data_IF_662039577439
#
_entry.id   IF_662039577439
#
_cell.length_a   1.000
_cell.length_b   1.000
_cell.length_c   1.000
_cell.angle_alpha   90.00
_cell.angle_beta   90.00
_cell.angle_gamma   90.00
#
_symmetry.space_group_name_H-M   'P 1'
#
loop_
_entity.id
_entity.type
_entity.pdbx_description
1 polymer ?
#
# COMPACT_ATOMS: atom_id res chain seq x y z
N UNK A 1 20.15 12.48 5.85
CA UNK A 1 20.43 11.39 6.19
C UNK A 1 19.47 11.45 7.37
N UNK A 2 18.11 11.35 7.23
CA UNK A 2 17.06 12.03 8.66
C UNK A 2 16.84 10.94 9.35
N UNK A 3 16.59 9.92 8.31
CA UNK A 3 15.98 8.64 8.82
C UNK A 3 17.28 7.58 9.77
N UNK A 4 18.16 7.66 8.86
CA UNK A 4 19.80 7.04 9.84
C UNK A 4 19.65 8.08 11.17
N UNK A 5 19.74 8.84 11.18
CA UNK A 5 20.04 9.74 12.81
C UNK A 5 18.73 9.46 13.67
N UNK A 6 17.55 8.55 13.07
CA UNK A 6 16.66 7.92 13.93
C UNK A 6 16.94 6.80 14.82
N UNK A 7 16.57 6.06 16.17
CA UNK A 7 17.31 4.99 16.85
C UNK A 7 16.66 4.16 16.10
N UNK A 8 17.44 3.09 15.73
CA UNK A 8 16.82 1.55 14.78
C UNK A 8 15.38 0.88 15.30
N UNK A 9 15.25 1.00 16.62
CA UNK A 9 13.81 0.60 16.89
C UNK A 9 12.98 1.61 16.37
N UNK A 10 12.76 2.78 16.26
CA UNK A 10 11.83 3.61 15.69
C UNK A 10 11.55 3.00 14.16
N UNK A 11 12.29 2.73 13.20
CA UNK A 11 11.86 2.91 12.11
C UNK A 11 12.59 0.98 11.45
N UNK A 12 13.07 0.00 12.20
CA UNK A 12 13.04 -1.09 12.17
C UNK A 12 11.53 -2.09 12.93
N UNK A 13 11.01 -3.05 12.42
CA UNK A 13 9.49 -3.59 12.94
C UNK A 13 9.89 -5.11 12.95
N UNK A 14 9.29 -5.73 13.63
CA UNK A 14 9.09 -7.26 13.35
C UNK A 14 7.81 -7.78 13.75
N UNK A 15 7.41 -8.62 13.00
CA UNK A 15 6.21 -9.07 13.40
C UNK A 15 6.12 -10.76 13.37
N UNK A 16 5.02 -11.17 14.41
CA UNK A 16 5.31 -12.44 14.05
C UNK A 16 3.42 -12.88 14.61
N UNK A 17 2.70 -13.72 13.63
CA UNK A 17 1.69 -14.39 13.72
C UNK A 17 0.22 -12.84 13.71
N UNK A 18 0.84 -11.97 13.30
CA UNK A 18 0.19 -10.86 12.84
C UNK A 18 0.06 -10.12 13.89
N UNK A 19 1.49 -9.96 15.21
CA UNK A 19 1.31 -9.78 16.77
C UNK A 19 2.89 -8.76 16.06
N UNK A 20 3.42 -7.78 17.44
CA UNK A 20 4.71 -7.56 17.03
C UNK A 20 5.48 -8.24 17.68
N UNK A 21 6.37 -8.49 16.90
CA UNK A 21 7.87 -9.15 17.21
C UNK A 21 8.54 -8.90 18.22
N UNK A 22 9.57 -9.51 18.72
CA UNK A 22 10.73 -9.28 19.61
C UNK A 22 11.81 -8.44 18.57
N UNK A 23 12.86 -8.21 18.89
CA UNK A 23 14.38 -7.88 18.59
C UNK A 23 14.30 -8.59 17.41
N UNK A 24 15.26 -7.91 16.16
CA UNK A 24 15.23 -8.58 14.74
C UNK A 24 15.82 -10.28 14.77
N UNK A 25 17.00 -10.29 15.60
CA UNK A 25 17.82 -11.07 15.79
C UNK A 25 17.59 -12.28 16.90
N UNK A 26 16.07 -12.44 17.59
CA UNK A 26 15.69 -13.36 18.46
C UNK A 26 15.17 -14.08 17.96
N UNK A 27 15.16 -14.44 16.85
CA UNK A 27 14.04 -15.67 16.10
C UNK A 27 14.23 -15.68 14.44
N UNK A 28 15.73 -15.39 13.92
CA UNK A 28 15.72 -16.00 12.84
C UNK A 28 14.91 -16.52 12.05
N UNK A 29 14.30 -16.33 10.87
CA UNK A 29 13.28 -17.23 9.79
C UNK A 29 12.06 -17.32 10.34
N UNK A 30 11.76 -16.83 11.30
CA UNK A 30 10.61 -17.26 12.20
C UNK A 30 9.61 -15.68 12.36
N UNK A 31 10.41 -14.77 11.67
CA UNK A 31 9.37 -13.30 11.75
C UNK A 31 9.70 -12.71 10.91
N UNK A 32 8.68 -12.03 10.48
CA UNK A 32 9.04 -10.70 9.21
C UNK A 32 9.57 -10.05 10.04
N UNK A 33 10.35 -9.11 9.09
CA UNK A 33 11.44 -7.76 9.68
C UNK A 33 11.34 -6.63 8.70
N UNK A 34 10.94 -5.67 8.83
CA UNK A 34 10.19 -4.97 7.71
C UNK A 34 10.66 -3.15 8.42
N UNK A 35 11.43 -2.66 7.48
CA UNK A 35 12.17 -1.33 7.79
C UNK A 35 11.18 -0.06 7.01
N UNK A 36 10.79 1.36 7.82
CA UNK A 36 10.47 2.55 6.89
C UNK A 36 11.68 2.74 5.59
N UNK A 37 10.64 3.01 4.56
CA UNK A 37 11.51 3.06 3.44
C UNK A 37 12.49 4.58 3.78
N UNK A 38 13.70 4.38 3.26
CA UNK A 38 14.43 5.81 3.89
C UNK A 38 14.51 6.83 2.57
N UNK A 39 13.28 7.56 2.08
CA UNK A 39 12.72 8.46 1.22
C UNK A 39 14.00 9.01 1.09
N UNK A 40 14.57 10.04 2.25
CA UNK A 40 15.87 10.81 1.87
C UNK A 40 17.08 10.51 1.39
N UNK A 41 17.51 9.43 0.94
CA UNK A 41 18.06 7.96 0.72
C UNK A 41 18.27 7.78 -0.44
N UNK A 42 16.55 7.92 -1.56
CA UNK A 42 16.24 7.57 -2.80
C UNK A 42 16.92 8.49 -3.57
N UNK A 43 16.79 8.09 -4.88
CA UNK A 43 16.95 9.12 -6.30
C UNK A 43 16.36 10.51 -6.27
N UNK A 44 16.61 11.94 -6.39
CA UNK A 44 16.06 12.34 -6.58
C UNK A 44 14.99 12.55 -7.83
N UNK A 45 14.32 13.69 -7.86
CA UNK A 45 13.18 13.93 -8.91
C UNK A 45 11.80 13.28 -8.56
N UNK A 46 11.73 12.34 -7.59
CA UNK A 46 10.36 11.73 -7.39
C UNK A 46 9.19 12.73 -7.28
N UNK A 47 8.06 12.47 -7.97
CA UNK A 47 6.42 12.99 -7.17
C UNK A 47 6.33 12.16 -6.76
N UNK A 48 5.68 12.89 -5.23
CA UNK A 48 5.52 12.35 -4.04
C UNK A 48 3.82 12.43 -4.15
N UNK A 49 3.10 11.49 -3.70
CA UNK A 49 1.82 11.62 -3.42
C UNK A 49 1.20 10.65 -2.17
N UNK A 50 -0.23 11.09 -1.31
CA UNK A 50 -0.52 9.57 -1.07
C UNK A 50 -1.18 8.30 -1.69
N UNK A 51 -0.94 7.45 -1.20
CA UNK A 51 -1.55 6.34 -1.74
C UNK A 51 -2.84 6.27 -2.26
N UNK A 52 -4.10 6.80 -1.01
CA UNK A 52 -5.09 7.47 -1.52
C UNK A 52 -5.26 8.51 -2.73
N UNK A 53 -4.48 9.43 -2.62
CA UNK A 53 -4.60 10.35 -3.91
C UNK A 53 -4.15 9.43 -5.03
N UNK A 54 -3.03 8.85 -5.48
CA UNK A 54 -2.53 8.11 -6.21
C UNK A 54 -3.66 6.83 -6.67
N UNK A 55 -4.40 6.39 -5.88
CA UNK A 55 -5.88 5.28 -6.83
C UNK A 55 -6.56 6.36 -7.23
N UNK A 56 -6.93 7.14 -6.88
CA UNK A 56 -7.86 8.05 -7.23
C UNK A 56 -7.90 8.80 -8.59
N UNK A 57 -6.49 8.62 -8.61
CA UNK A 57 -5.97 9.27 -9.79
C UNK A 57 -5.94 8.44 -10.96
N UNK A 58 -5.72 6.95 -10.72
CA UNK A 58 -6.03 5.93 -11.49
C UNK A 58 -7.62 5.11 -11.05
N UNK A 59 -8.47 6.39 -10.95
CA UNK A 59 -9.88 5.73 -11.12
C UNK A 59 -10.01 3.79 -10.21
N UNK A 60 -10.03 3.99 -9.43
CA UNK A 60 -10.05 2.98 -8.30
C UNK A 60 -11.64 3.01 -8.27
N UNK A 61 -12.38 4.33 -8.19
CA UNK A 61 -13.76 4.43 -8.13
C UNK A 61 -14.36 3.93 -9.39
N UNK A 62 -13.88 3.17 -10.27
CA UNK A 62 -14.84 2.83 -11.57
C UNK A 62 -14.65 1.50 -11.06
N UNK A 63 -13.67 0.74 -10.76
CA UNK A 63 -13.20 -0.27 -10.04
C UNK A 63 -14.40 -0.76 -8.98
N UNK A 64 -14.74 -0.16 -8.22
CA UNK A 64 -15.40 0.01 -7.23
C UNK A 64 -16.84 -0.03 -7.25
N UNK A 65 -17.28 1.17 -8.43
CA UNK A 65 -18.61 0.94 -9.14
C UNK A 65 -19.02 -0.04 -9.96
N UNK A 66 -18.14 -0.41 -10.58
CA UNK A 66 -18.19 -2.01 -11.26
C UNK A 66 -18.27 -3.34 -10.72
N UNK A 67 -18.08 -3.11 -9.45
CA UNK A 67 -17.88 -4.04 -8.38
C UNK A 67 -19.91 -3.88 -7.85
N UNK A 68 -19.95 -2.66 -7.24
CA UNK A 68 -21.08 -2.30 -7.16
C UNK A 68 -22.32 -2.99 -7.89
N UNK A 69 -21.87 -2.55 -9.19
CA UNK A 69 -23.26 -2.88 -10.45
C UNK A 69 -23.20 -4.69 -10.02
N UNK A 70 -21.96 -5.60 -10.02
CA UNK A 70 -21.94 -6.68 -10.29
C UNK A 70 -22.35 -7.54 -9.00
N UNK A 71 -22.19 -6.88 -7.97
CA UNK A 71 -22.95 -7.02 -6.30
C UNK A 71 -24.03 -6.74 -6.67
N UNK A 72 -25.15 -5.95 -6.99
CA UNK A 72 -26.82 -6.06 -7.30
C UNK A 72 -26.81 -6.75 -7.90
N UNK A 73 -26.58 -7.44 -9.29
CA UNK A 73 -27.20 -8.03 -10.25
C UNK A 73 -26.61 -9.88 -9.84
N UNK A 74 -25.75 -9.82 -8.68
CA UNK A 74 -25.30 -11.33 -8.74
C UNK A 74 -25.77 -11.43 -6.39
N UNK A 75 -25.74 -10.80 -6.18
CA UNK A 75 -25.92 -10.85 -5.02
C UNK A 75 -26.71 -12.13 -4.22
N UNK A 76 -27.93 -12.15 -4.90
CA UNK A 76 -28.54 -13.68 -4.53
C UNK A 76 -28.23 -14.55 -5.26
N UNK A 77 -27.52 -14.79 -6.11
CA UNK A 77 -26.66 -16.27 -6.15
C UNK A 77 -25.62 -16.49 -5.48
N UNK A 78 -24.85 -15.96 -4.57
CA UNK A 78 -24.00 -15.77 -4.24
C UNK A 78 -22.56 -16.62 -4.29
N UNK A 79 -22.10 -16.04 -5.59
CA UNK A 79 -21.31 -17.40 -6.04
C UNK A 79 -20.04 -16.28 -5.74
N UNK A 80 -19.07 -16.84 -6.54
CA UNK A 80 -17.07 -16.36 -5.92
C UNK A 80 -17.10 -15.16 -6.67
N UNK A 81 -17.96 -14.52 -7.94
CA UNK A 81 -18.26 -13.58 -8.88
C UNK A 81 -18.78 -12.13 -7.95
N UNK A 82 -19.85 -12.70 -6.91
CA UNK A 82 -20.56 -11.64 -6.30
C UNK A 82 -19.72 -11.37 -5.05
N UNK A 83 -19.09 -12.48 -4.51
CA UNK A 83 -18.42 -12.17 -3.55
C UNK A 83 -16.83 -11.26 -3.80
N UNK A 84 -16.12 -11.53 -5.08
CA UNK A 84 -15.38 -10.43 -5.44
C UNK A 84 -15.71 -8.90 -5.73
N UNK A 85 -17.30 -9.01 -5.93
CA UNK A 85 -17.71 -7.98 -6.25
C UNK A 85 -17.97 -7.06 -5.09
N UNK A 86 -18.07 -7.82 -4.06
CA UNK A 86 -18.07 -7.43 -2.28
C UNK A 86 -16.98 -6.82 -1.82
N UNK A 87 -16.44 -7.48 -2.26
CA UNK A 87 -14.60 -7.35 -1.58
C UNK A 87 -14.09 -6.00 -2.16
N UNK A 88 -14.13 -5.49 -3.19
CA UNK A 88 -13.36 -4.60 -3.96
C UNK A 88 -14.32 -3.16 -2.84
N UNK A 89 -15.31 -3.55 -2.76
CA UNK A 89 -16.14 -2.17 -2.04
C UNK A 89 -15.39 -1.99 -0.81
N UNK A 90 -15.04 -2.89 0.13
CA UNK A 90 -14.83 -2.97 1.39
C UNK A 90 -13.23 -2.74 1.72
N UNK A 91 -12.45 -3.36 0.39
CA UNK A 91 -10.70 -3.03 0.04
C UNK A 91 -10.79 -1.59 0.03
N UNK A 92 -11.78 -0.93 -1.03
CA UNK A 92 -11.33 0.17 -1.48
C UNK A 92 -11.53 0.93 -0.24
N UNK A 93 -12.24 0.95 0.75
CA UNK A 93 -12.13 1.67 1.92
C UNK A 93 -11.11 1.77 2.54
N UNK A 94 -10.57 0.70 2.83
CA UNK A 94 -9.48 0.22 3.62
C UNK A 94 -7.94 0.50 2.73
N UNK A 95 -7.97 0.92 1.22
CA UNK A 95 -7.11 1.41 0.77
C UNK A 95 -6.82 3.12 0.99
N UNK A 96 -7.86 3.74 0.76
CA UNK A 96 -8.41 4.64 0.70
C UNK A 96 -8.17 5.32 2.00
N UNK A 97 -8.45 4.78 3.32
CA UNK A 97 -8.47 5.98 4.89
C UNK A 97 -7.29 6.56 4.89
N UNK A 98 -7.18 7.62 5.13
CA UNK A 98 -5.46 8.42 5.15
C UNK A 98 -5.43 8.16 6.92
N UNK A 99 -5.96 7.62 7.51
CA UNK A 99 -5.79 6.83 8.58
C UNK A 99 -5.24 5.69 8.58
N UNK A 100 -5.39 4.88 7.57
CA UNK A 100 -4.90 3.37 7.66
C UNK A 100 -3.70 3.57 5.96
N UNK A 101 -4.32 2.62 5.52
CA UNK A 101 -3.35 2.46 4.22
C UNK A 101 -3.40 3.58 3.36
N UNK A 102 -4.57 4.39 2.81
CA UNK A 102 -4.39 5.63 2.08
C UNK A 102 -3.24 6.25 2.49
N UNK A 103 -2.92 6.11 4.23
CA UNK A 103 -1.85 7.30 3.70
C UNK A 103 -0.53 7.06 3.80
N UNK A 104 -0.49 5.62 3.13
CA UNK A 104 1.11 5.76 2.68
C UNK A 104 1.57 6.73 1.38
N UNK A 105 2.78 6.72 1.43
CA UNK A 105 3.54 7.61 0.60
C UNK A 105 3.87 6.53 -1.20
N UNK A 106 3.41 7.17 -1.79
CA UNK A 106 3.82 6.85 -3.68
C UNK A 106 4.37 7.85 -3.88
N UNK A 107 6.00 7.69 -4.51
CA UNK A 107 7.13 7.73 -5.11
C UNK A 107 6.77 7.56 -6.31
N UNK A 108 7.23 8.57 -7.37
CA UNK A 108 6.70 8.22 -9.05
C UNK A 108 8.11 9.32 -9.46
N UNK A 109 9.19 8.16 -10.40
CA UNK A 109 10.12 8.83 -11.32
C UNK A 109 9.96 8.73 -13.11
N UNK A 110 9.59 9.78 -13.32
CA UNK A 110 9.58 9.77 -14.88
C UNK A 110 10.52 9.90 -15.67
N UNK A 111 11.13 9.20 -16.48
CA UNK A 111 12.28 8.66 -17.01
C UNK A 111 11.88 9.36 -18.54
N UNK A 112 12.43 10.84 -18.96
CA UNK A 112 12.14 10.83 -20.17
C UNK A 112 13.57 10.32 -20.99
N UNK A 113 13.15 9.44 -22.26
CA UNK A 113 13.86 9.04 -22.96
C UNK A 113 14.55 10.35 -23.82
N UNK A 114 15.88 10.58 -23.33
CA UNK A 114 16.66 11.46 -24.39
C UNK A 114 16.70 10.61 -25.56
N UNK A 115 15.90 10.53 -26.43
CA UNK A 115 16.62 10.08 -27.49
C UNK A 115 18.13 10.53 -28.07
N UNK A 116 19.21 10.13 -27.96
CA UNK A 116 20.52 10.29 -28.85
C UNK A 116 20.49 10.84 -30.03
N UNK A 117 20.71 11.92 -30.50
CA UNK A 117 20.82 12.20 -31.66
C UNK A 117 22.13 12.30 -31.82
#
# INVERSE_FOLDING_TARGET
AELAARPVGEWVRTYRGHDRGGPPVDAPGSQDVTVEVAVDQLPPGAVSSTQADFLRHHDIGDLVEAGSRLWEKRAHLGDLDALRARSRISEAEALLDPSGLGGFTVLEWHVSCSGGS
#
